data_IF_007713798727
#
_entry.id   IF_007713798727
#
_cell.length_a   1.000
_cell.length_b   1.000
_cell.length_c   1.000
_cell.angle_alpha   90.00
_cell.angle_beta   90.00
_cell.angle_gamma   90.00
#
_symmetry.space_group_name_H-M   'P 1'
#
loop_
_entity.id
_entity.type
_entity.pdbx_description
1 polymer ?
#
# COMPACT_ATOMS: atom_id res chain seq x y z
N UNK A 1 5.79 -17.40 -31.32
CA UNK A 1 6.74 -16.61 -30.06
C UNK A 1 6.95 -17.93 -29.00
N UNK A 2 8.38 -18.06 -29.12
CA UNK A 2 8.84 -18.90 -27.75
C UNK A 2 9.35 -18.07 -26.37
N UNK A 3 8.87 -18.63 -25.37
CA UNK A 3 8.96 -18.13 -24.22
C UNK A 3 10.86 -18.32 -24.04
N UNK A 4 11.91 -17.67 -23.55
CA UNK A 4 13.08 -18.27 -23.23
C UNK A 4 13.17 -18.46 -21.65
N UNK A 5 14.04 -19.43 -21.60
CA UNK A 5 14.21 -19.76 -20.24
C UNK A 5 15.11 -18.87 -19.37
N UNK A 6 14.43 -18.94 -18.25
CA UNK A 6 15.60 -18.13 -16.65
C UNK A 6 17.47 -18.15 -17.68
N UNK A 7 17.88 -17.24 -17.13
CA UNK A 7 19.14 -17.32 -17.31
C UNK A 7 19.69 -18.43 -16.52
N UNK A 8 21.19 -18.95 -16.63
CA UNK A 8 21.96 -20.04 -15.95
C UNK A 8 22.16 -19.36 -14.28
N UNK A 9 22.82 -18.07 -14.57
CA UNK A 9 23.40 -17.65 -13.35
C UNK A 9 21.94 -17.32 -12.26
N UNK A 10 20.47 -17.24 -12.53
CA UNK A 10 18.76 -16.85 -12.11
C UNK A 10 18.64 -18.43 -11.62
N UNK A 11 19.06 -19.06 -12.16
CA UNK A 11 18.80 -20.94 -11.65
C UNK A 11 19.76 -21.34 -10.70
N UNK A 12 20.50 -21.28 -10.73
CA UNK A 12 21.80 -21.19 -9.58
C UNK A 12 21.43 -20.60 -8.46
N UNK A 13 21.04 -19.31 -8.73
CA UNK A 13 20.59 -18.56 -7.59
C UNK A 13 19.27 -18.73 -6.92
N UNK A 14 18.55 -19.57 -7.78
CA UNK A 14 17.28 -20.44 -7.35
C UNK A 14 17.36 -21.45 -6.56
N UNK A 15 18.45 -22.18 -7.01
CA UNK A 15 18.82 -23.74 -6.04
C UNK A 15 19.16 -23.17 -4.71
N UNK A 16 19.89 -22.26 -4.76
CA UNK A 16 20.62 -21.44 -3.31
C UNK A 16 19.63 -21.20 -2.50
N UNK A 17 18.51 -20.32 -3.16
CA UNK A 17 17.94 -20.03 -2.37
C UNK A 17 16.56 -20.86 -2.00
N UNK A 18 16.41 -21.63 -2.34
CA UNK A 18 15.39 -23.02 -1.91
C UNK A 18 16.53 -24.03 -0.86
N UNK A 19 17.55 -24.44 -1.36
CA UNK A 19 18.35 -25.09 -0.31
C UNK A 19 18.79 -24.64 0.39
N UNK A 20 19.17 -23.57 0.53
CA UNK A 20 20.12 -22.81 1.60
C UNK A 20 19.16 -22.49 2.61
N UNK A 21 20.33 -21.54 3.94
CA UNK A 21 19.15 -21.26 4.87
C UNK A 21 18.70 -19.71 4.89
N UNK A 22 17.49 -20.68 5.90
CA UNK A 22 16.19 -20.10 5.53
C UNK A 22 15.68 -19.46 6.92
N UNK A 23 16.54 -19.11 7.72
CA UNK A 23 16.27 -18.25 8.86
C UNK A 23 16.21 -16.84 8.84
N UNK A 24 16.22 -16.12 7.70
CA UNK A 24 16.11 -15.01 7.61
C UNK A 24 14.52 -14.78 6.97
N UNK A 25 13.50 -15.71 7.12
CA UNK A 25 12.45 -14.96 6.28
C UNK A 25 11.41 -14.86 7.61
N UNK A 26 11.74 -15.70 8.34
CA UNK A 26 11.00 -15.37 10.15
C UNK A 26 11.13 -13.91 10.50
N UNK A 27 12.28 -13.62 10.41
CA UNK A 27 12.94 -11.77 10.80
C UNK A 27 11.89 -11.17 10.01
N UNK A 28 12.27 -11.33 8.48
CA UNK A 28 11.29 -10.86 7.43
C UNK A 28 10.08 -10.25 7.65
N UNK A 29 9.71 -11.45 8.09
CA UNK A 29 7.81 -11.45 7.96
C UNK A 29 7.66 -10.96 9.14
N UNK A 30 8.24 -11.46 10.35
CA UNK A 30 8.11 -10.08 11.44
C UNK A 30 7.95 -8.67 10.83
N UNK A 31 8.86 -8.17 10.42
CA UNK A 31 8.93 -6.99 10.08
C UNK A 31 8.25 -6.20 9.31
N UNK A 32 7.32 -7.00 8.30
CA UNK A 32 6.28 -6.87 7.59
C UNK A 32 5.18 -7.10 8.16
N UNK A 33 5.14 -8.26 9.30
CA UNK A 33 3.78 -7.86 10.23
C UNK A 33 3.84 -6.90 10.94
N UNK A 34 4.86 -6.25 11.37
CA UNK A 34 5.08 -5.00 12.28
C UNK A 34 4.34 -3.58 11.12
N UNK A 35 4.79 -3.76 10.18
CA UNK A 35 4.34 -2.76 9.17
C UNK A 35 3.06 -1.89 8.92
N UNK A 36 2.58 -3.98 8.60
CA UNK A 36 1.44 -3.94 8.12
C UNK A 36 0.14 -3.33 9.26
N UNK A 37 0.55 -3.49 10.29
CA UNK A 37 -0.77 -3.81 11.41
C UNK A 37 -0.21 -1.99 11.86
N UNK A 38 1.00 -1.69 11.89
CA UNK A 38 1.33 -0.05 12.14
C UNK A 38 0.18 0.79 10.98
N UNK A 39 0.60 0.18 9.55
CA UNK A 39 -0.20 0.96 8.30
C UNK A 39 -1.91 0.80 8.42
N UNK A 40 -2.29 -0.67 8.73
CA UNK A 40 -3.92 -0.48 8.99
C UNK A 40 -4.38 -0.11 10.31
N UNK A 41 -3.87 0.16 11.13
CA UNK A 41 -4.05 1.04 12.40
C UNK A 41 -4.19 2.53 12.06
N UNK A 42 -3.44 2.59 11.63
CA UNK A 42 -3.38 4.37 11.21
C UNK A 42 -4.10 4.53 9.88
N UNK A 43 -4.48 3.85 8.98
CA UNK A 43 -5.77 4.47 8.09
C UNK A 43 -6.82 3.77 8.77
N UNK A 44 -7.05 3.00 9.34
CA UNK A 44 -8.31 2.87 9.99
C UNK A 44 -8.55 3.96 11.16
N UNK A 45 -7.65 5.03 11.72
CA UNK A 45 -8.36 6.15 12.52
C UNK A 45 -8.36 6.95 11.99
N UNK A 46 -8.23 7.54 10.51
CA UNK A 46 -8.76 8.41 9.59
C UNK A 46 -10.00 8.12 9.35
N UNK A 47 -10.75 9.43 9.59
CA UNK A 47 -12.05 9.42 9.61
C UNK A 47 -12.57 9.56 7.98
N UNK A 48 -13.31 8.56 7.07
CA UNK A 48 -13.62 8.63 5.99
C UNK A 48 -12.58 7.29 5.21
N UNK A 49 -11.90 7.13 5.76
CA UNK A 49 -10.97 5.63 5.13
C UNK A 49 -11.47 4.19 6.29
N UNK A 50 -11.14 3.29 5.29
CA UNK A 50 -11.19 2.06 6.11
C UNK A 50 -10.56 0.82 5.24
N UNK A 51 -10.10 -0.05 6.26
CA UNK A 51 -8.65 -0.63 5.89
C UNK A 51 -8.96 -2.25 6.44
N UNK A 52 -9.04 -3.23 5.45
CA UNK A 52 -9.16 -4.64 5.93
C UNK A 52 -7.55 -5.11 6.22
N UNK A 53 -7.47 -5.77 7.25
CA UNK A 53 -6.09 -6.32 7.60
C UNK A 53 -5.73 -7.74 6.43
N UNK A 54 -5.17 -7.67 5.88
CA UNK A 54 -4.24 -8.56 4.54
C UNK A 54 -4.18 -9.78 5.43
N UNK A 55 -4.03 -10.83 4.73
CA UNK A 55 -3.20 -11.99 5.22
C UNK A 55 -2.05 -12.53 5.31
N UNK A 56 -1.72 -11.77 3.99
CA UNK A 56 -0.45 -11.62 2.81
C UNK A 56 0.21 -10.64 1.69
N UNK A 57 0.99 -11.07 1.37
CA UNK A 57 1.39 -9.81 0.41
C UNK A 57 2.69 -8.86 1.15
N UNK A 58 2.53 -7.63 0.67
CA UNK A 58 3.22 -6.68 1.24
C UNK A 58 2.00 -5.00 0.65
N UNK A 59 0.87 -5.23 0.30
CA UNK A 59 0.02 -4.23 -0.21
C UNK A 59 -1.52 -4.30 1.49
N UNK A 60 -1.87 -3.03 1.66
CA UNK A 60 -2.97 -3.01 2.00
C UNK A 60 -4.19 -2.22 0.53
N UNK A 61 -5.14 -1.83 0.77
CA UNK A 61 -6.33 -1.92 -0.06
C UNK A 61 -7.35 -0.85 0.86
N UNK A 62 -7.06 0.04 1.05
CA UNK A 62 -7.85 0.65 1.76
C UNK A 62 -9.41 1.40 1.30
N UNK A 63 -10.54 1.56 1.73
CA UNK A 63 -11.59 2.34 0.99
C UNK A 63 -11.24 3.46 1.13
N UNK A 64 -11.77 4.47 0.44
CA UNK A 64 -12.31 6.30 0.36
C UNK A 64 -13.53 6.54 -0.16
N UNK A 65 -14.13 5.39 -0.36
CA UNK A 65 -15.43 5.81 -0.49
C UNK A 65 -16.42 7.00 0.31
N UNK A 66 -16.25 6.73 1.47
CA UNK A 66 -17.11 8.20 2.01
C UNK A 66 -16.34 9.58 1.61
N UNK A 67 -15.03 9.79 1.59
CA UNK A 67 -14.15 10.64 1.03
C UNK A 67 -15.51 11.26 -0.15
N UNK A 68 -14.97 10.59 -1.44
CA UNK A 68 -15.32 10.23 -2.68
C UNK A 68 -17.59 11.26 -2.57
N UNK A 69 -17.18 12.47 -2.56
CA UNK A 69 -18.16 13.22 -2.61
C UNK A 69 -18.61 14.51 -3.21
N UNK A 70 -19.55 15.57 -3.14
CA UNK A 70 -19.62 17.01 -3.74
C UNK A 70 -18.44 17.50 -2.66
N UNK A 71 -18.95 17.66 -1.29
CA UNK A 71 -18.07 18.53 -0.29
C UNK A 71 -16.92 18.47 -0.62
N UNK A 72 -16.11 17.01 -0.63
CA UNK A 72 -14.72 17.47 -1.01
C UNK A 72 -14.27 17.56 -2.40
N UNK A 73 -15.43 18.17 -3.37
CA UNK A 73 -15.68 17.96 -4.51
C UNK A 73 -14.25 16.64 -5.02
N UNK A 74 -14.03 16.02 -4.91
CA UNK A 74 -13.68 14.39 -5.63
C UNK A 74 -14.74 13.38 -5.70
N UNK A 75 -14.78 12.88 -6.55
CA UNK A 75 -15.57 12.07 -8.04
C UNK A 75 -15.12 10.70 -7.67
N UNK A 76 -14.14 10.24 -8.25
CA UNK A 76 -13.59 9.24 -8.14
C UNK A 76 -11.99 9.02 -6.91
N UNK A 77 -11.68 7.58 -7.19
CA UNK A 77 -10.70 7.49 -6.48
C UNK A 77 -9.28 7.76 -7.25
N UNK A 78 -9.01 7.71 -8.48
CA UNK A 78 -8.18 8.50 -9.52
C UNK A 78 -8.34 10.61 -9.22
N UNK A 79 -9.19 10.70 -8.84
CA UNK A 79 -9.40 12.11 -8.28
C UNK A 79 -8.74 11.73 -7.04
N UNK A 80 -8.48 11.31 -5.69
CA UNK A 80 -8.58 11.22 -4.55
C UNK A 80 -6.91 11.07 -4.38
N UNK A 81 -6.36 10.33 -5.39
CA UNK A 81 -4.84 9.48 -5.50
C UNK A 81 -4.04 10.65 -6.04
N UNK A 82 -5.06 11.14 -7.22
CA UNK A 82 -4.05 12.48 -7.73
C UNK A 82 -3.91 13.25 -6.73
N UNK A 83 -4.83 14.12 -6.35
CA UNK A 83 -4.60 15.26 -5.22
C UNK A 83 -3.51 15.06 -4.01
N UNK A 84 -3.72 13.66 -3.68
CA UNK A 84 -3.01 13.20 -2.59
C UNK A 84 -1.26 13.45 -3.03
N UNK A 85 -0.87 12.89 -4.17
CA UNK A 85 -0.02 12.98 -4.73
C UNK A 85 0.89 14.86 -4.73
N UNK A 86 -0.05 15.66 -4.90
CA UNK A 86 0.05 16.95 -5.78
C UNK A 86 -0.16 17.60 -4.58
N UNK A 87 -0.74 17.64 -3.29
CA UNK A 87 -0.89 17.92 -2.58
C UNK A 87 0.32 17.10 -0.93
N UNK A 88 0.67 16.30 -0.98
CA UNK A 88 0.94 15.84 0.36
C UNK A 88 2.41 14.37 -0.07
N UNK A 89 2.75 14.62 -1.91
CA UNK A 89 3.99 14.16 -2.44
C UNK A 89 3.72 12.74 -1.75
N UNK A 90 2.42 11.75 -1.64
CA UNK A 90 2.37 10.76 -1.31
C UNK A 90 1.88 9.57 -2.52
N UNK A 91 2.88 8.91 -3.15
CA UNK A 91 2.19 8.22 -4.71
C UNK A 91 1.26 6.83 -3.89
N UNK A 92 0.15 6.55 -4.29
CA UNK A 92 -0.36 5.59 -4.33
C UNK A 92 -1.15 5.05 -5.20
N UNK A 93 -1.51 3.99 -5.38
CA UNK A 93 -2.38 3.30 -7.24
C UNK A 93 -4.04 3.13 -6.88
N UNK A 94 -4.59 4.15 -7.58
CA UNK A 94 -5.86 4.18 -7.45
C UNK A 94 -7.01 2.50 -7.73
N UNK A 95 -7.90 2.11 -7.11
CA UNK A 95 -8.09 1.01 -6.88
C UNK A 95 -9.20 0.56 -8.18
N UNK A 96 -9.50 1.39 -8.94
CA UNK A 96 -10.49 1.42 -10.56
C UNK A 96 -9.06 0.92 -11.31
N UNK A 97 -7.61 0.98 -11.36
CA UNK A 97 -6.92 0.04 -11.68
C UNK A 97 -6.86 -1.16 -11.75
N UNK A 98 -7.46 -1.64 -10.75
CA UNK A 98 -7.64 -3.07 -10.41
C UNK A 98 -9.01 -3.65 -10.14
N UNK A 99 -9.48 -3.18 -10.89
CA UNK A 99 -11.11 -2.85 -11.15
C UNK A 99 -12.22 -3.13 -10.12
N UNK A 100 -11.64 -2.15 -8.96
CA UNK A 100 -12.52 -2.04 -7.47
C UNK A 100 -12.36 -0.20 -7.09
N UNK A 101 -13.15 0.05 -7.68
CA UNK A 101 -13.61 1.89 -7.41
C UNK A 101 -13.84 2.31 -6.14
N UNK A 102 -13.11 3.32 -5.83
CA UNK A 102 -13.83 3.74 -4.37
C UNK A 102 -12.56 3.19 -3.38
N UNK A 103 -11.15 2.45 -4.20
CA UNK A 103 -10.51 2.00 -3.15
C UNK A 103 -8.77 2.58 -3.38
N UNK A 104 -7.73 2.69 -2.63
CA UNK A 104 -6.56 2.63 -3.30
C UNK A 104 -5.36 1.64 -3.05
N UNK A 105 -4.46 1.57 -3.70
CA UNK A 105 -3.34 0.69 -3.01
C UNK A 105 -2.36 1.45 -2.28
N UNK A 106 -1.38 0.67 -1.10
CA UNK A 106 -0.61 1.04 -0.67
C UNK A 106 0.40 0.11 -0.59
N UNK A 107 1.52 0.31 -0.81
CA UNK A 107 2.90 -1.05 -0.41
C UNK A 107 3.01 -0.34 0.83
N UNK A 108 3.54 -1.45 1.57
CA UNK A 108 4.52 -1.39 3.47
C UNK A 108 5.47 -1.91 3.08
N UNK A 109 6.15 -1.96 1.79
CA UNK A 109 7.01 -3.28 1.44
C UNK A 109 8.46 -1.50 1.67
N UNK A 110 8.36 -0.73 2.30
CA UNK A 110 9.68 0.36 2.62
C UNK A 110 9.94 0.21 4.19
N UNK A 111 10.75 1.44 4.78
CA UNK A 111 11.24 1.70 6.04
C UNK A 111 10.29 2.17 7.22
N UNK A 112 9.94 1.88 8.08
CA UNK A 112 9.09 1.96 8.82
C UNK A 112 8.88 3.68 9.59
N UNK A 113 10.35 4.45 9.13
CA UNK A 113 9.98 5.90 9.04
C UNK A 113 9.28 6.32 7.98
N UNK A 114 9.37 6.01 6.75
CA UNK A 114 8.92 6.23 5.66
C UNK A 114 7.21 6.22 5.57
N UNK A 115 6.95 4.98 6.07
CA UNK A 115 5.37 4.62 6.56
C UNK A 115 4.74 5.58 7.35
N UNK A 116 5.77 5.60 8.57
CA UNK A 116 5.29 7.07 9.52
C UNK A 116 4.94 8.07 8.64
N UNK A 117 6.11 8.41 7.72
CA UNK A 117 5.74 10.33 7.14
C UNK A 117 4.35 9.84 6.39
N UNK A 118 4.73 8.81 5.66
CA UNK A 118 2.82 9.01 4.42
C UNK A 118 1.84 8.85 5.50
N UNK A 119 1.68 8.10 6.69
CA UNK A 119 0.18 8.07 7.34
C UNK A 119 0.54 8.98 7.97
N UNK A 120 0.93 9.92 8.16
CA UNK A 120 1.16 10.99 8.76
C UNK A 120 0.06 12.29 7.83
N UNK A 121 0.90 12.24 6.69
CA UNK A 121 0.43 12.95 5.43
C UNK A 121 -0.64 12.65 4.67
N UNK A 122 -1.47 11.20 4.89
CA UNK A 122 -2.74 11.01 4.26
C UNK A 122 -3.71 11.49 5.46
N UNK A 123 -3.57 11.43 6.50
CA UNK A 123 -4.15 12.02 7.77
C UNK A 123 -4.61 13.11 7.58
N UNK A 124 -3.75 14.26 7.49
CA UNK A 124 -3.34 15.58 7.15
C UNK A 124 -4.45 15.68 6.02
N UNK A 125 -4.14 15.19 4.67
CA UNK A 125 -4.81 15.50 3.59
C UNK A 125 -6.51 15.49 4.02
N UNK A 126 -6.59 13.75 4.45
CA UNK A 126 -8.15 13.19 4.43
C UNK A 126 -8.73 14.50 5.97
N UNK A 127 -8.10 15.39 6.81
CA UNK A 127 -9.04 15.87 7.63
C UNK A 127 -8.88 17.62 7.04
N UNK A 128 -8.48 17.94 5.91
CA UNK A 128 -8.43 19.05 5.22
C UNK A 128 -9.20 18.53 4.38
N UNK A 129 -10.25 17.50 3.62
CA UNK A 129 -11.05 17.27 2.57
C UNK A 129 -12.65 17.06 4.06
N UNK A 130 -12.40 17.30 5.11
CA UNK A 130 -13.58 16.90 5.89
C UNK A 130 -14.23 18.36 6.70
N UNK A 131 -13.24 19.28 6.85
CA UNK A 131 -13.26 21.11 6.80
C UNK A 131 -14.65 21.50 5.78
#
# INVERSE_FOLDING_TARGET
QSTSNPSSISQAAAVEALNGKQGFIKTRAKAFKDRRNFVVKSLNSIKGISCLTPNGAFYVFPSCKRLLNKKTKLKTDTNFVQRLLEKENVAVVQGSAFGLDGYFRISYATSMKNLKKAMLRIKSFCEALNK
#
